data_IF_630386600120
#
_entry.id   IF_630386600120
#
_cell.length_a   1.000
_cell.length_b   1.000
_cell.length_c   1.000
_cell.angle_alpha   90.00
_cell.angle_beta   90.00
_cell.angle_gamma   90.00
#
_symmetry.space_group_name_H-M   'P 1'
#
loop_
_entity.id
_entity.type
_entity.pdbx_description
1 polymer ?
#
# COMPACT_ATOMS: atom_id res chain seq x y z
N UNK A 1 3.42 2.61 -14.70
CA UNK A 1 3.27 2.82 -13.55
C UNK A 1 3.53 1.65 -12.45
N UNK A 2 4.18 1.51 -11.35
CA UNK A 2 4.13 0.32 -10.75
C UNK A 2 3.88 0.67 -8.90
N UNK A 3 3.54 0.10 -8.54
CA UNK A 3 3.39 0.13 -6.90
C UNK A 3 4.43 -0.60 -6.01
N UNK A 4 5.04 -0.29 -5.20
CA UNK A 4 5.60 -0.69 -4.23
C UNK A 4 7.19 0.09 -4.55
N UNK A 5 8.38 -1.12 -4.13
CA UNK A 5 9.83 -0.17 -4.05
C UNK A 5 10.83 -1.44 -4.89
N UNK A 6 11.95 -0.78 -4.95
CA UNK A 6 12.66 -1.33 -5.72
C UNK A 6 13.02 -3.19 -5.47
N UNK A 7 12.55 -3.22 -4.25
CA UNK A 7 12.62 -4.55 -4.39
C UNK A 7 11.83 -5.45 -4.44
N UNK A 8 10.31 -5.88 -4.83
CA UNK A 8 9.44 -6.22 -4.99
C UNK A 8 8.34 -4.99 -5.61
N UNK A 9 7.75 -5.38 -7.01
CA UNK A 9 6.34 -4.42 -7.25
C UNK A 9 4.98 -5.30 -6.93
N UNK A 10 4.34 -4.57 -6.52
CA UNK A 10 3.54 -4.75 -6.02
C UNK A 10 2.01 -4.79 -7.14
N UNK A 11 1.69 -4.45 -8.08
CA UNK A 11 1.44 -4.69 -9.19
C UNK A 11 1.57 -3.59 -10.20
N UNK A 12 1.62 -3.20 -11.66
CA UNK A 12 1.75 -2.38 -12.38
C UNK A 12 0.13 -2.45 -13.76
N UNK A 13 0.66 -0.85 -13.39
CA UNK A 13 -0.80 -0.28 -14.57
C UNK A 13 -0.41 -1.03 -15.91
N UNK A 14 -1.52 -1.24 -17.28
CA UNK A 14 -2.10 -1.03 -18.30
C UNK A 14 -0.55 -1.13 -19.09
N UNK A 15 -0.11 -0.10 -19.15
CA UNK A 15 0.96 0.84 -19.86
C UNK A 15 2.26 -0.29 -19.78
N UNK A 16 2.58 -0.51 -18.23
CA UNK A 16 3.83 -1.04 -17.73
C UNK A 16 3.55 -2.78 -18.55
N UNK A 17 2.15 -2.92 -18.15
CA UNK A 17 2.31 -4.40 -18.28
C UNK A 17 2.97 -4.80 -20.30
N UNK A 18 2.36 -3.75 -21.29
CA UNK A 18 2.49 -3.77 -21.97
C UNK A 18 4.53 -4.50 -22.49
N UNK A 19 5.29 -3.53 -21.73
CA UNK A 19 6.92 -3.66 -21.39
C UNK A 19 6.57 -5.05 -20.89
N UNK A 20 6.21 -6.08 -20.18
CA UNK A 20 6.38 -6.92 -19.26
C UNK A 20 6.40 -7.17 -17.86
N UNK A 21 6.37 -5.95 -17.30
CA UNK A 21 6.41 -5.72 -15.75
C UNK A 21 4.80 -6.05 -15.42
N UNK A 22 5.15 -7.34 -14.46
CA UNK A 22 4.09 -7.69 -13.83
C UNK A 22 4.20 -8.02 -12.03
N UNK A 23 3.00 -8.32 -11.46
CA UNK A 23 3.68 -8.08 -10.51
C UNK A 23 4.40 -9.53 -9.63
N UNK A 24 4.40 -9.50 -8.33
CA UNK A 24 5.36 -10.43 -7.70
C UNK A 24 7.47 -10.03 -8.78
N UNK A 25 7.26 -9.06 -9.35
CA UNK A 25 8.58 -8.65 -10.44
C UNK A 25 9.06 -7.86 -9.69
N UNK A 26 10.81 -7.96 -9.35
CA UNK A 26 11.79 -6.94 -8.84
C UNK A 26 11.62 -5.42 -9.53
N UNK A 27 12.03 -4.84 -8.45
CA UNK A 27 12.04 -3.14 -9.43
C UNK A 27 13.30 -2.94 -10.02
N UNK A 28 13.85 -3.69 -9.62
CA UNK A 28 15.27 -3.46 -10.62
C UNK A 28 14.83 -4.26 -11.64
N UNK A 29 14.42 -5.58 -12.21
CA UNK A 29 14.04 -6.05 -13.29
C UNK A 29 13.25 -5.08 -13.97
N UNK A 30 12.37 -4.85 -13.54
CA UNK A 30 11.44 -4.11 -13.91
C UNK A 30 11.62 -2.66 -14.91
N UNK A 31 12.68 -1.93 -13.99
CA UNK A 31 12.95 -0.76 -14.39
C UNK A 31 14.13 -1.23 -15.98
N UNK A 32 14.88 -2.36 -16.17
CA UNK A 32 15.48 -2.87 -17.27
C UNK A 32 14.25 -2.79 -18.70
N UNK A 33 13.09 -3.35 -18.25
CA UNK A 33 11.75 -3.83 -19.05
C UNK A 33 11.61 -2.06 -19.33
N UNK A 34 11.28 -1.27 -18.59
CA UNK A 34 10.68 0.00 -18.39
C UNK A 34 11.55 1.18 -17.98
N UNK A 35 12.56 2.01 -18.53
CA UNK A 35 13.32 3.10 -18.01
C UNK A 35 12.49 3.71 -17.22
N UNK A 36 11.26 4.22 -18.28
CA UNK A 36 10.82 5.38 -17.43
C UNK A 36 9.64 4.67 -16.24
N UNK A 37 10.18 3.77 -15.83
CA UNK A 37 9.07 2.87 -14.67
C UNK A 37 8.63 4.09 -13.51
N UNK A 38 7.59 4.87 -13.27
CA UNK A 38 7.33 5.51 -12.36
C UNK A 38 7.05 4.56 -11.07
N UNK A 39 7.77 4.34 -10.13
CA UNK A 39 7.27 3.94 -8.68
C UNK A 39 6.22 4.83 -7.46
N UNK A 40 5.30 4.52 -7.74
CA UNK A 40 4.46 4.71 -6.57
C UNK A 40 4.63 4.32 -5.39
N UNK A 41 5.18 5.15 -4.13
CA UNK A 41 5.68 4.63 -2.80
C UNK A 41 3.84 4.21 -2.34
N UNK A 42 4.24 3.12 -1.43
CA UNK A 42 2.95 2.97 -0.50
C UNK A 42 2.57 4.02 0.06
N UNK A 43 1.29 4.57 0.63
CA UNK A 43 0.74 5.25 1.13
C UNK A 43 0.88 4.97 3.12
N UNK A 44 1.43 3.78 3.02
CA UNK A 44 0.96 3.10 4.29
C UNK A 44 2.19 3.39 5.34
N UNK A 45 3.52 3.42 4.48
CA UNK A 45 5.23 4.26 5.25
C UNK A 45 4.36 5.32 6.17
N UNK A 46 3.58 6.33 5.51
CA UNK A 46 3.60 7.53 6.59
C UNK A 46 2.50 7.07 8.01
N UNK A 47 2.11 6.10 8.23
CA UNK A 47 1.20 5.39 9.22
C UNK A 47 2.14 4.37 10.15
N UNK A 48 2.66 3.62 9.39
CA UNK A 48 3.74 2.23 10.38
C UNK A 48 4.85 1.90 9.52
N UNK A 49 6.00 2.51 9.70
CA UNK A 49 7.22 2.51 8.87
C UNK A 49 7.57 0.61 9.02
N UNK A 50 6.86 0.14 10.16
CA UNK A 50 7.37 -1.55 10.16
C UNK A 50 5.63 -2.21 9.69
N UNK A 51 5.17 -1.65 8.84
CA UNK A 51 4.20 -2.02 8.46
C UNK A 51 4.42 -4.06 7.51
N UNK A 52 3.62 -4.71 8.41
CA UNK A 52 3.22 -6.27 7.82
C UNK A 52 2.52 -6.34 6.41
N UNK A 53 3.72 -5.90 5.06
CA UNK A 53 2.73 -6.85 3.89
C UNK A 53 2.34 -8.02 3.87
N UNK A 54 1.04 -8.53 3.69
CA UNK A 54 0.65 -9.45 3.40
C UNK A 54 0.70 -10.45 2.34
N UNK A 55 -0.22 -9.39 1.19
CA UNK A 55 -0.29 -9.58 -0.36
C UNK A 55 0.18 -8.48 -1.13
N UNK A 56 -0.37 -8.48 -1.83
CA UNK A 56 -0.05 -7.17 -2.95
C UNK A 56 -1.08 -6.18 -2.83
N UNK A 57 -2.47 -6.68 -2.52
CA UNK A 57 -3.48 -5.82 -1.66
C UNK A 57 -3.85 -5.92 -0.56
N UNK A 58 -3.11 -6.59 0.35
CA UNK A 58 -3.33 -6.15 1.94
C UNK A 58 -2.04 -6.09 2.65
N UNK A 59 -2.24 -5.34 3.47
CA UNK A 59 -1.22 -4.81 4.57
C UNK A 59 -1.78 -4.57 6.32
N UNK A 60 -1.19 -5.08 7.23
CA UNK A 60 -1.30 -5.07 8.37
C UNK A 60 -0.27 -3.67 9.29
N UNK A 61 -1.41 -2.66 9.61
CA UNK A 61 -0.59 -1.62 10.48
C UNK A 61 -0.53 -1.62 11.35
N UNK A 62 0.27 -1.20 12.67
CA UNK A 62 0.23 -0.85 13.56
C UNK A 62 -0.13 0.72 14.07
N UNK A 63 -1.76 0.90 13.72
CA UNK A 63 -1.49 2.59 13.86
C UNK A 63 -1.70 3.30 15.16
N UNK A 64 -1.21 2.66 16.17
CA UNK A 64 -1.58 3.06 17.91
C UNK A 64 -0.69 3.94 17.93
N UNK A 65 0.64 4.57 17.33
CA UNK A 65 1.36 5.41 17.88
C UNK A 65 0.76 6.44 16.97
N UNK A 66 0.04 6.53 15.65
CA UNK A 66 -0.11 7.52 14.89
C UNK A 66 -1.50 8.17 15.71
N UNK A 67 -2.34 7.18 16.43
CA UNK A 67 -3.48 7.52 16.93
C UNK A 67 -3.20 7.89 18.15
N UNK A 68 -2.65 7.68 18.50
CA UNK A 68 -1.96 8.98 20.43
C UNK A 68 -1.51 10.44 20.03
N UNK A 69 -0.44 9.82 19.09
CA UNK A 69 0.27 11.16 18.50
C UNK A 69 -0.56 12.49 18.01
N UNK A 70 -1.43 11.47 16.73
CA UNK A 70 -2.51 13.12 16.14
C UNK A 70 -3.70 12.78 17.17
N UNK A 71 -4.33 12.39 18.40
CA UNK A 71 -5.11 12.06 19.30
C UNK A 71 -6.61 12.10 18.18
N UNK A 72 -6.85 11.22 17.59
CA UNK A 72 -7.47 10.72 16.46
C UNK A 72 -7.81 8.97 16.87
N UNK A 73 -9.25 8.48 16.57
CA UNK A 73 -9.81 7.36 16.76
C UNK A 73 -9.29 6.46 15.08
N UNK A 74 -9.28 5.11 15.67
CA UNK A 74 -8.49 4.33 14.89
C UNK A 74 -9.62 4.36 13.14
N UNK A 75 -11.00 4.61 13.61
CA UNK A 75 -11.83 4.72 12.77
C UNK A 75 -11.66 5.76 11.88
N UNK A 76 -11.42 6.70 12.58
CA UNK A 76 -10.65 8.21 11.83
C UNK A 76 -9.67 8.10 10.81
N UNK A 77 -8.44 7.12 11.56
CA UNK A 77 -7.08 6.66 10.39
C UNK A 77 -7.62 6.25 9.62
N UNK A 78 -8.70 5.14 9.19
CA UNK A 78 -8.87 4.09 8.34
C UNK A 78 -9.44 4.92 7.17
N UNK A 79 -10.55 5.71 7.57
CA UNK A 79 -11.02 7.04 6.37
C UNK A 79 -10.13 7.87 6.06
N UNK A 80 -9.43 8.26 6.55
CA UNK A 80 -8.01 8.99 5.72
C UNK A 80 -7.27 8.66 5.13
N UNK A 81 -6.77 6.88 5.94
CA UNK A 81 -6.11 6.36 4.78
C UNK A 81 -6.33 5.73 3.55
N UNK A 82 -7.96 5.46 3.52
CA UNK A 82 -8.79 5.15 2.27
C UNK A 82 -8.77 5.98 0.97
N UNK A 83 -9.19 7.59 1.89
CA UNK A 83 -8.87 8.82 1.05
C UNK A 83 -8.03 9.07 0.56
N UNK A 84 -6.56 9.00 0.64
CA UNK A 84 -5.48 9.12 0.89
C UNK A 84 -4.88 8.31 -0.70
N UNK A 85 -5.17 6.57 -0.64
CA UNK A 85 -5.15 5.64 -1.05
C UNK A 85 -5.76 5.70 -2.59
N UNK A 86 -6.98 6.89 -2.25
CA UNK A 86 -7.74 7.32 -3.67
C UNK A 86 -7.04 8.18 -4.47
N UNK A 87 -7.03 9.51 -3.68
CA UNK A 87 -6.01 10.69 -4.37
C UNK A 87 -4.63 10.48 -4.80
N UNK A 88 -3.86 9.31 -4.18
CA UNK A 88 -2.67 9.46 -4.61
C UNK A 88 -2.38 7.91 -5.85
N UNK A 89 -3.28 7.77 -5.81
CA UNK A 89 -3.40 6.25 -6.44
C UNK A 89 -4.51 5.77 -7.49
N UNK A 90 -5.31 6.41 -7.46
CA UNK A 90 -6.90 6.57 -8.40
C UNK A 90 -7.62 5.07 -7.62
N UNK A 91 -7.11 4.37 -7.17
CA UNK A 91 -7.22 2.95 -6.71
C UNK A 91 -8.19 3.64 -5.25
N UNK A 92 -9.64 2.32 -5.29
CA UNK A 92 -10.42 2.27 -3.74
C UNK A 92 -9.58 1.20 -2.76
N UNK A 93 -9.63 1.10 -1.64
CA UNK A 93 -9.02 -0.11 -1.06
C UNK A 93 -10.86 0.10 0.31
N UNK A 94 -10.78 -1.05 1.03
CA UNK A 94 -11.36 -1.24 1.86
C UNK A 94 -10.10 -1.57 3.46
N UNK A 95 -10.13 -1.16 4.94
CA UNK A 95 -9.60 -1.24 6.04
C UNK A 95 -10.20 -1.49 7.14
N UNK A 96 -9.97 -2.56 7.79
CA UNK A 96 -10.83 -3.17 9.28
C UNK A 96 -9.79 -2.57 10.34
N UNK A 97 -10.39 -1.68 11.21
CA UNK A 97 -9.55 -1.46 12.58
C UNK A 97 -10.35 -2.38 13.59
N UNK A 98 -9.08 -3.09 14.16
CA UNK A 98 -9.45 -3.61 15.36
C UNK A 98 -8.42 -4.16 16.01
N UNK A 99 -8.34 -4.64 17.20
CA UNK A 99 -7.29 -4.83 18.32
C UNK A 99 -6.06 -5.95 18.33
N UNK A 100 -6.50 -6.76 17.37
CA UNK A 100 -5.83 -8.01 16.58
C UNK A 100 -5.99 -7.99 15.28
N UNK A 101 -4.67 -8.44 14.83
CA UNK A 101 -4.76 -8.54 13.16
C UNK A 101 -6.38 -9.74 12.83
N UNK A 102 -6.24 -10.05 13.42
CA UNK A 102 -7.41 -11.52 13.25
C UNK A 102 -8.70 -10.70 13.03
N UNK A 103 -9.16 -10.04 13.92
CA UNK A 103 -10.31 -9.42 13.88
C UNK A 103 -10.29 -8.07 12.88
N UNK A 104 -9.19 -7.56 12.59
CA UNK A 104 -9.00 -6.19 11.58
C UNK A 104 -9.22 -7.33 10.04
N UNK A 105 -8.61 -8.26 9.85
CA UNK A 105 -9.05 -8.75 8.64
C UNK A 105 -10.47 -9.07 8.50
N UNK A 106 -11.39 -9.74 9.45
CA UNK A 106 -12.38 -10.34 9.35
C UNK A 106 -13.23 -8.91 9.14
N UNK A 107 -12.96 -7.58 9.44
CA UNK A 107 -13.54 -6.38 9.29
C UNK A 107 -13.03 -5.44 8.01
N UNK A 108 -12.28 -6.02 7.71
CA UNK A 108 -11.77 -5.45 6.22
C UNK A 108 -12.19 -5.28 5.03
#
# INVERSE_FOLDING_TARGET
>A
MAVSSMSMISTANYEARKFGVCAAMTGFIALKLCPDLIFIPTVFWDYDPNFMAASLDEAYLDITKVCEKRSITGAENAKELRSRVYEETGLTCSAGVAPNRLLAKSGS
#
